data_IF_522758938512
#
_entry.id   IF_522758938512
#
_cell.length_a   1.000
_cell.length_b   1.000
_cell.length_c   1.000
_cell.angle_alpha   90.00
_cell.angle_beta   90.00
_cell.angle_gamma   90.00
#
_symmetry.space_group_name_H-M   'P 1'
#
loop_
_entity.id
_entity.type
_entity.pdbx_description
1 polymer ?
#
# COMPACT_ATOMS: atom_id res chain seq x y z
N UNK A 1 4.63 3.79 -2.84
CA UNK A 1 3.56 2.98 -1.94
C UNK A 1 2.67 3.06 -1.50
N UNK A 2 1.72 2.30 -1.72
CA UNK A 2 0.06 2.40 -1.10
C UNK A 2 -0.13 1.37 -1.02
N UNK A 3 -1.57 0.79 -0.38
CA UNK A 3 -2.19 -0.30 0.32
C UNK A 3 -3.42 0.05 -0.88
N UNK A 4 -3.78 -0.82 -1.83
CA UNK A 4 -4.85 -0.64 -2.66
C UNK A 4 -4.65 0.04 -3.82
N UNK A 5 -3.01 0.42 -4.31
CA UNK A 5 -2.21 1.01 -5.02
C UNK A 5 -3.46 1.97 -6.62
N UNK A 6 -4.03 0.90 -6.81
CA UNK A 6 -5.30 0.91 -8.14
C UNK A 6 -6.22 2.33 -7.88
N UNK A 7 -6.65 2.29 -6.38
CA UNK A 7 -7.29 2.79 -6.10
C UNK A 7 -6.92 4.56 -6.10
N UNK A 8 -5.79 4.57 -5.48
CA UNK A 8 -5.26 5.87 -5.61
C UNK A 8 -4.48 6.55 -6.49
N UNK A 9 -3.85 6.08 -7.56
CA UNK A 9 -2.87 5.94 -8.43
C UNK A 9 -3.84 6.69 -9.42
N UNK A 10 -5.10 6.46 -10.37
CA UNK A 10 -5.80 7.18 -10.78
C UNK A 10 -6.50 8.47 -10.39
N UNK A 11 -6.65 8.28 -9.22
CA UNK A 11 -7.39 9.97 -8.58
C UNK A 11 -6.21 11.32 -8.27
N UNK A 12 -4.99 10.29 -7.81
CA UNK A 12 -3.72 11.39 -7.82
C UNK A 12 -3.25 11.72 -9.81
N UNK A 13 -3.29 10.48 -10.44
CA UNK A 13 -3.02 11.31 -12.41
C UNK A 13 -3.70 12.49 -12.55
N UNK A 14 -5.40 12.10 -12.52
CA UNK A 14 -6.25 13.12 -12.82
C UNK A 14 -6.54 14.57 -12.43
N UNK A 15 -5.66 14.28 -10.59
CA UNK A 15 -5.43 15.64 -10.23
C UNK A 15 -4.04 16.60 -10.86
N UNK A 16 -3.07 15.87 -10.77
CA UNK A 16 -1.97 16.33 -11.45
C UNK A 16 -2.18 16.66 -12.76
N UNK A 17 -2.52 15.90 -13.75
CA UNK A 17 -3.36 16.17 -15.42
C UNK A 17 -4.36 17.41 -15.57
N UNK A 18 -4.65 17.74 -14.87
CA UNK A 18 -6.19 19.19 -13.96
C UNK A 18 -5.10 19.89 -14.02
N UNK A 19 -4.21 20.15 -13.42
CA UNK A 19 -2.68 21.22 -13.09
C UNK A 19 -1.72 20.88 -14.28
N UNK A 20 -2.18 20.80 -15.57
CA UNK A 20 -1.10 20.42 -16.51
C UNK A 20 0.00 19.83 -16.22
N UNK A 21 0.63 18.99 -15.09
CA UNK A 21 1.28 18.05 -14.11
C UNK A 21 1.81 16.83 -15.29
N UNK A 22 2.99 16.54 -15.60
CA UNK A 22 3.43 15.57 -16.15
C UNK A 22 2.94 14.01 -14.86
N UNK A 23 2.32 13.36 -15.39
CA UNK A 23 1.82 12.10 -14.84
C UNK A 23 1.86 10.62 -15.68
N UNK A 24 2.93 10.32 -15.79
CA UNK A 24 3.58 8.86 -16.40
C UNK A 24 4.21 7.92 -15.99
N UNK A 25 4.11 6.78 -16.43
CA UNK A 25 5.41 5.66 -15.78
C UNK A 25 5.67 5.75 -14.26
N UNK A 26 4.53 5.91 -13.07
CA UNK A 26 5.15 5.83 -11.72
C UNK A 26 5.60 4.33 -11.68
N UNK A 27 6.82 4.56 -10.37
CA UNK A 27 6.71 3.37 -10.03
C UNK A 27 5.71 3.38 -8.69
N UNK A 28 5.60 2.14 -8.78
CA UNK A 28 4.57 1.78 -7.29
C UNK A 28 4.81 0.44 -6.91
N UNK A 29 4.71 -0.08 -5.40
CA UNK A 29 4.53 -1.43 -4.84
C UNK A 29 2.97 -1.38 -3.84
N UNK A 30 2.22 -2.64 -4.15
CA UNK A 30 0.91 -2.43 -3.56
C UNK A 30 1.02 -3.71 -2.28
N UNK A 31 0.74 -2.95 -1.14
CA UNK A 31 0.85 -3.52 0.17
C UNK A 31 -0.16 -4.80 -0.29
N UNK A 32 -1.37 -4.61 -0.75
CA UNK A 32 -2.59 -5.36 -0.61
C UNK A 32 -2.21 -6.40 -1.39
N UNK A 33 -1.51 -6.11 -2.72
CA UNK A 33 -1.48 -7.52 -3.51
C UNK A 33 -0.38 -8.60 -3.28
N UNK A 34 0.87 -7.81 -2.45
CA UNK A 34 2.07 -8.16 -1.40
C UNK A 34 1.60 -9.43 -0.25
N UNK A 35 0.60 -8.59 0.72
CA UNK A 35 0.17 -9.19 1.43
C UNK A 35 -0.85 -10.30 1.40
N UNK A 36 -1.71 -10.14 -0.11
CA UNK A 36 -2.00 -11.47 -0.86
C UNK A 36 -1.59 -12.56 -0.76
N UNK A 37 -0.17 -12.53 -1.48
CA UNK A 37 0.70 -13.42 -2.08
C UNK A 37 1.47 -13.66 -0.77
N UNK A 38 1.54 -13.54 0.49
CA UNK A 38 2.78 -13.80 1.29
C UNK A 38 1.50 -14.45 3.02
N UNK A 39 0.75 -13.65 2.99
CA UNK A 39 -0.23 -14.13 4.24
C UNK A 39 -1.35 -14.71 4.14
N UNK A 40 -2.04 -15.69 4.53
CA UNK A 40 -2.94 -16.53 4.21
C UNK A 40 -4.16 -15.73 5.14
N UNK A 41 -5.06 -15.45 4.45
CA UNK A 41 -6.58 -14.80 4.67
C UNK A 41 -6.67 -15.35 5.95
N UNK A 42 -6.73 -16.09 6.53
CA UNK A 42 -7.20 -17.18 7.42
C UNK A 42 -6.66 -16.51 9.12
N UNK A 43 -5.07 -16.06 8.89
CA UNK A 43 -4.10 -15.57 9.63
C UNK A 43 -5.44 -14.35 10.30
N UNK A 44 -6.00 -13.30 10.03
CA UNK A 44 -5.94 -11.88 9.69
C UNK A 44 -7.52 -11.81 9.38
N UNK A 45 -7.89 -12.75 9.22
CA UNK A 45 -9.78 -12.62 8.62
C UNK A 45 -9.66 -11.99 7.06
N UNK A 46 -9.23 -10.75 6.65
CA UNK A 46 -8.65 -10.29 5.43
C UNK A 46 -7.22 -9.97 5.41
N UNK A 47 -7.47 -9.18 4.08
CA UNK A 47 -5.95 -7.80 3.80
C UNK A 47 -6.42 -6.43 3.91
N UNK A 48 -7.71 -6.02 4.49
CA UNK A 48 -7.82 -4.58 4.42
C UNK A 48 -6.68 -4.01 5.50
N UNK A 49 -5.94 -3.06 5.31
CA UNK A 49 -4.91 -2.39 6.10
C UNK A 49 -5.20 -2.36 7.83
N UNK A 50 -6.41 -1.77 8.07
CA UNK A 50 -6.75 -2.43 9.81
C UNK A 50 -6.57 -3.44 10.15
N UNK A 51 -7.04 -4.35 9.59
CA UNK A 51 -7.20 -5.64 10.08
C UNK A 51 -5.56 -6.49 9.97
N UNK A 52 -4.55 -6.32 9.01
CA UNK A 52 -3.14 -6.10 8.91
C UNK A 52 -2.60 -5.54 9.52
N UNK A 53 -2.74 -4.29 9.86
CA UNK A 53 -2.08 -3.70 11.20
C UNK A 53 -2.54 -4.18 12.62
N UNK A 54 -3.69 -4.29 12.76
CA UNK A 54 -3.82 -5.15 14.44
C UNK A 54 -3.56 -6.15 14.14
N UNK A 55 -3.75 -7.00 13.50
CA UNK A 55 -2.88 -8.57 13.31
C UNK A 55 -1.35 -8.48 13.63
N UNK A 56 -0.70 -7.32 13.28
CA UNK A 56 0.60 -7.48 12.70
C UNK A 56 0.99 -6.29 14.03
N UNK A 57 0.46 -5.78 15.09
CA UNK A 57 0.65 -4.98 15.98
C UNK A 57 1.53 -3.70 15.31
N UNK A 58 1.10 -3.21 14.33
CA UNK A 58 1.21 -2.01 13.78
C UNK A 58 0.16 -0.85 14.27
N UNK A 59 0.69 0.60 14.65
CA UNK A 59 -0.18 1.62 15.29
C UNK A 59 -0.79 2.03 14.26
N UNK A 60 -1.96 2.07 14.59
CA UNK A 60 -3.59 2.82 13.41
C UNK A 60 -4.27 3.58 14.26
N UNK A 61 -3.34 4.58 14.76
CA UNK A 61 -4.42 5.45 15.92
C UNK A 61 -5.47 6.69 15.74
N UNK A 62 -5.80 6.88 14.61
CA UNK A 62 -6.63 7.40 13.78
C UNK A 62 -6.87 7.02 12.36
N UNK A 63 -7.51 5.79 12.03
CA UNK A 63 -8.37 5.46 11.19
C UNK A 63 -8.83 6.54 10.15
N UNK A 64 -9.03 6.63 8.98
CA UNK A 64 -9.27 7.50 8.62
C UNK A 64 -8.75 9.35 8.50
N UNK A 65 -7.44 9.22 9.25
CA UNK A 65 -6.42 10.00 8.91
C UNK A 65 -5.44 9.37 7.93
N UNK A 66 -5.56 10.49 6.86
CA UNK A 66 -4.47 9.90 5.19
C UNK A 66 -3.22 10.09 5.87
N UNK A 67 -2.40 10.73 6.67
CA UNK A 67 -1.43 10.75 7.28
C UNK A 67 -1.20 9.44 8.14
N UNK A 68 -1.64 8.86 8.91
CA UNK A 68 -1.96 8.14 9.97
C UNK A 68 -2.22 6.23 8.95
N UNK A 69 -3.03 6.14 7.83
CA UNK A 69 -3.42 5.48 7.15
C UNK A 69 -1.72 5.36 6.00
N UNK A 70 -1.22 6.71 5.75
CA UNK A 70 0.00 6.55 4.54
C UNK A 70 0.90 5.93 5.62
N UNK A 71 1.31 6.53 6.78
CA UNK A 71 2.31 5.53 7.92
C UNK A 71 2.19 4.58 7.87
N UNK A 72 1.09 3.60 8.28
CA UNK A 72 0.73 2.69 8.47
C UNK A 72 0.60 1.68 7.90
N UNK A 73 0.80 2.35 6.31
CA UNK A 73 0.57 1.16 4.79
C UNK A 73 2.72 1.34 5.08
N UNK A 74 3.34 2.36 5.38
CA UNK A 74 4.89 2.24 5.09
C UNK A 74 5.33 1.31 6.03
N UNK A 75 4.66 1.26 7.19
CA UNK A 75 5.44 -0.18 8.39
C UNK A 75 4.53 -1.17 8.17
N UNK A 76 3.62 -1.72 7.39
CA UNK A 76 3.12 -2.62 6.59
C UNK A 76 4.38 -3.23 5.63
N UNK A 77 4.03 -2.64 5.07
CA UNK A 77 5.54 -2.11 3.94
C UNK A 77 7.09 -2.89 4.19
N UNK A 78 7.65 -2.43 5.34
CA UNK A 78 8.56 -2.79 5.64
C UNK A 78 8.82 -4.20 6.48
N UNK A 79 7.11 -4.29 7.29
CA UNK A 79 7.38 -5.85 7.96
C UNK A 79 7.22 -6.44 6.53
N UNK A 80 6.42 -6.03 5.31
CA UNK A 80 6.35 -7.31 4.07
C UNK A 80 7.66 -7.25 3.35
N UNK A 81 8.66 -6.54 3.40
CA UNK A 81 9.89 -6.50 3.17
C UNK A 81 10.70 -7.13 3.74
N UNK A 82 10.97 -7.10 5.20
CA UNK A 82 11.85 -8.02 6.12
C UNK A 82 11.46 -9.06 6.11
N UNK A 83 10.13 -9.53 6.21
CA UNK A 83 9.87 -11.11 6.14
C UNK A 83 9.55 -11.79 4.94
N UNK A 84 9.22 -11.51 4.25
CA UNK A 84 9.06 -11.73 2.86
C UNK A 84 9.73 -11.59 1.20
N UNK A 85 10.81 -10.55 1.83
CA UNK A 85 11.78 -10.50 0.81
C UNK A 85 11.47 -9.54 -0.48
N UNK A 86 10.37 -8.93 -0.18
CA UNK A 86 9.85 -7.91 -0.95
C UNK A 86 11.22 -6.77 -1.38
N UNK A 87 11.11 -6.08 -2.57
CA UNK A 87 12.17 -5.97 -3.25
C UNK A 87 11.90 -5.38 -4.93
N UNK A 88 13.34 -4.81 -5.56
CA UNK A 88 12.81 -3.86 -6.54
C UNK A 88 12.43 -4.68 -7.77
N UNK A 89 12.31 -5.84 -7.19
CA UNK A 89 11.12 -7.05 -8.24
C UNK A 89 10.06 -7.18 -8.18
N UNK A 90 9.58 -6.68 -7.35
CA UNK A 90 8.39 -6.52 -6.92
C UNK A 90 7.35 -4.88 -7.58
N UNK A 91 8.02 -3.95 -7.79
CA UNK A 91 8.22 -2.56 -8.33
C UNK A 91 7.32 -2.96 -9.51
N UNK A 92 6.26 -2.02 -9.58
CA UNK A 92 5.16 -2.17 -11.06
C UNK A 92 5.39 -0.79 -11.58
N UNK A 93 5.35 -0.59 -12.47
CA UNK A 93 4.43 0.25 -13.69
C UNK A 93 3.40 0.84 -13.64
N UNK A 94 2.81 1.81 -12.89
CA UNK A 94 1.65 2.14 -13.58
C UNK A 94 1.56 3.59 -15.15
N UNK A 95 0.97 3.38 -15.81
CA UNK A 95 0.87 3.93 -17.12
C UNK A 95 -0.40 4.52 -17.32
#
# INVERSE_FOLDING_TARGET
MAHNALFDLPVMRKALLRENLHAENWKYICTLETSRKHIPKAMFGSHRLNDLCAGLNIPLEHHHNALDDALACASLYEHLRMRYNVNERDIKIYR
#
